data_IF_319448459343
#
_entry.id   IF_319448459343
#
_cell.length_a   1.000
_cell.length_b   1.000
_cell.length_c   1.000
_cell.angle_alpha   90.00
_cell.angle_beta   90.00
_cell.angle_gamma   90.00
#
_symmetry.space_group_name_H-M   'P 1'
#
loop_
_entity.id
_entity.type
_entity.pdbx_description
1 polymer ?
#
# COMPACT_ATOMS: atom_id res chain seq x y z
N UNK A 1 -1.61 16.64 -13.69
CA UNK A 1 -1.56 15.82 -13.16
C UNK A 1 -0.88 15.70 -11.97
N UNK A 2 0.54 15.65 -11.73
CA UNK A 2 1.33 15.81 -10.42
C UNK A 2 0.91 16.35 -9.28
N UNK A 3 0.46 17.36 -9.43
CA UNK A 3 -0.46 17.90 -8.20
C UNK A 3 -1.99 17.07 -8.38
N UNK A 4 -2.35 16.37 -8.88
CA UNK A 4 -4.37 15.68 -8.86
C UNK A 4 -2.96 14.05 -7.69
N UNK A 5 -2.39 13.81 -8.59
CA UNK A 5 -1.84 12.17 -7.98
C UNK A 5 -1.28 12.51 -6.30
N UNK A 6 -0.71 13.84 -5.95
CA UNK A 6 -0.64 14.39 -4.96
C UNK A 6 -1.63 14.13 -4.04
N UNK A 7 -2.31 15.02 -4.62
CA UNK A 7 -3.80 15.48 -3.31
C UNK A 7 -4.57 13.69 -3.65
N UNK A 8 -4.49 12.71 -4.61
CA UNK A 8 -5.41 11.62 -4.20
C UNK A 8 -4.57 11.16 -3.11
N UNK A 9 -3.31 11.10 -3.25
CA UNK A 9 -2.22 10.06 -1.86
C UNK A 9 -2.63 10.25 -0.42
N UNK A 10 -2.49 12.30 -0.82
CA UNK A 10 -3.00 12.46 0.76
C UNK A 10 -4.04 12.64 1.16
N UNK A 11 -5.05 12.15 0.40
CA UNK A 11 -6.67 11.77 0.91
C UNK A 11 -6.87 9.97 1.11
N UNK A 12 -6.00 9.62 0.48
CA UNK A 12 -5.65 8.13 0.68
C UNK A 12 -4.96 7.94 2.44
N UNK A 13 -3.66 8.77 2.14
CA UNK A 13 -3.49 8.84 3.67
C UNK A 13 -3.83 8.98 5.03
N UNK A 14 -4.99 9.99 4.52
CA UNK A 14 -5.45 10.82 5.50
C UNK A 14 -6.77 9.68 6.22
N UNK A 15 -7.24 8.22 5.61
CA UNK A 15 -7.93 7.44 6.20
C UNK A 15 -6.83 6.57 6.59
N UNK A 16 -7.87 6.27 8.00
CA UNK A 16 -7.37 4.85 8.78
C UNK A 16 -7.19 4.05 7.88
N UNK A 17 -6.12 3.34 7.49
CA UNK A 17 -5.62 2.03 6.74
C UNK A 17 -4.77 1.12 7.87
N UNK A 18 -4.06 0.79 9.11
CA UNK A 18 -3.18 0.47 9.82
C UNK A 18 -4.06 -1.37 9.58
N UNK A 19 -3.27 -1.96 9.33
CA UNK A 19 -3.84 -3.45 8.64
C UNK A 19 -4.33 -3.97 9.55
N UNK A 20 -5.39 -4.98 9.24
CA UNK A 20 -6.51 -5.38 10.15
C UNK A 20 -7.55 -4.34 10.20
N UNK A 21 -7.47 -3.14 10.39
CA UNK A 21 -8.39 -2.26 10.58
C UNK A 21 -8.82 -1.43 9.20
N UNK A 22 -9.05 -1.92 8.56
CA UNK A 22 -9.33 -1.17 7.11
C UNK A 22 -10.35 -0.92 6.99
N UNK A 23 -11.24 -1.91 7.57
CA UNK A 23 -12.88 -1.23 7.48
C UNK A 23 -12.98 -0.30 8.27
N UNK A 24 -12.58 0.35 9.03
CA UNK A 24 -12.86 1.73 10.28
C UNK A 24 -12.85 2.88 8.74
N UNK A 25 -11.91 3.07 7.94
CA UNK A 25 -11.85 3.80 6.81
C UNK A 25 -12.36 3.66 5.80
N UNK A 26 -13.71 2.62 5.95
CA UNK A 26 -14.14 2.11 4.73
C UNK A 26 -15.37 3.45 4.32
N UNK A 27 -15.91 3.98 4.75
CA UNK A 27 -16.90 5.46 4.84
C UNK A 27 -16.08 6.46 3.98
N UNK A 28 -14.89 7.01 4.17
CA UNK A 28 -14.13 7.93 3.91
C UNK A 28 -13.63 7.19 2.39
N UNK A 29 -13.03 6.16 2.19
CA UNK A 29 -13.03 5.76 1.24
C UNK A 29 -13.43 5.39 0.29
N UNK A 30 -15.05 4.87 0.42
CA UNK A 30 -15.63 4.90 -0.48
C UNK A 30 -16.24 6.45 -1.40
N UNK A 31 -15.95 7.57 -0.47
CA UNK A 31 -17.05 8.74 -0.74
C UNK A 31 -15.62 9.31 -1.64
N UNK A 32 -14.33 8.57 -1.31
CA UNK A 32 -13.09 9.60 -2.32
C UNK A 32 -12.91 8.34 -3.81
N UNK A 33 -13.24 6.93 -3.85
CA UNK A 33 -13.18 6.24 -4.85
C UNK A 33 -14.22 5.93 -5.91
N UNK A 34 -15.54 5.63 -5.05
CA UNK A 34 -16.68 5.19 -5.89
C UNK A 34 -17.29 6.02 -7.25
N UNK A 35 -16.49 7.36 -6.88
CA UNK A 35 -17.06 8.18 -7.90
C UNK A 35 -16.11 7.32 -9.78
N UNK A 36 -15.28 6.89 -9.57
CA UNK A 36 -14.68 6.73 -10.57
C UNK A 36 -15.07 4.77 -10.96
N UNK A 37 -15.89 4.53 -10.36
CA UNK A 37 -16.02 2.83 -10.68
C UNK A 37 -17.58 2.80 -10.83
N UNK A 38 -18.44 1.87 -11.52
CA UNK A 38 -20.15 1.04 -11.39
C UNK A 38 -20.37 1.10 -10.21
N UNK A 39 -19.75 0.34 -9.46
CA UNK A 39 -20.07 -0.77 -8.78
C UNK A 39 -19.08 -0.78 -7.39
N UNK A 40 -19.57 -1.19 -5.78
CA UNK A 40 -18.40 -1.10 -4.82
C UNK A 40 -19.08 -2.79 -4.41
N UNK A 41 -18.35 -3.58 -4.50
CA UNK A 41 -18.55 -4.94 -3.28
C UNK A 41 -17.96 -4.85 -2.20
N UNK A 42 -18.71 -5.23 -0.52
CA UNK A 42 -17.93 -5.36 0.30
C UNK A 42 -17.08 -6.40 0.82
N UNK A 43 -16.10 -6.65 0.96
CA UNK A 43 -15.58 -8.01 1.38
C UNK A 43 -15.54 -8.66 2.96
N UNK A 44 -15.68 -9.35 3.58
CA UNK A 44 -15.57 -9.54 4.81
C UNK A 44 -13.98 -9.64 5.19
N UNK A 45 -12.67 -9.72 4.13
CA UNK A 45 -11.74 -9.60 4.73
C UNK A 45 -11.24 -8.61 5.32
N UNK A 46 -12.03 -7.23 4.96
CA UNK A 46 -11.77 -5.82 5.23
C UNK A 46 -11.32 -5.20 3.76
N UNK A 47 -11.20 -6.21 2.57
CA UNK A 47 -10.81 -5.53 1.30
C UNK A 47 -12.02 -5.19 0.50
N UNK A 48 -11.69 -3.79 -0.04
CA UNK A 48 -12.75 -3.21 -0.56
C UNK A 48 -12.61 -3.28 -2.18
N UNK A 49 -13.63 -3.88 -2.66
CA UNK A 49 -14.03 -4.54 -4.04
C UNK A 49 -14.29 -2.95 -5.34
N UNK A 50 -13.73 -2.27 -5.79
CA UNK A 50 -14.60 -1.75 -6.86
C UNK A 50 -14.40 -2.03 -8.21
N UNK A 51 -15.78 -1.86 -8.67
CA UNK A 51 -16.00 -2.65 -10.32
C UNK A 51 -16.37 -1.61 -11.18
N UNK A 52 -15.44 -1.82 -12.40
CA UNK A 52 -15.89 -1.23 -13.61
C UNK A 52 -16.03 -1.85 -14.96
N UNK A 53 -17.44 -1.78 -15.36
CA UNK A 53 -18.27 -2.72 -16.58
C UNK A 53 -17.80 -2.31 -17.68
N UNK A 54 -16.80 -3.17 -18.39
CA UNK A 54 -17.21 -2.60 -20.24
C UNK A 54 -18.97 -3.23 -21.15
N UNK A 55 -19.48 -3.41 -19.89
CA UNK A 55 -20.58 -3.71 -20.84
C UNK A 55 -20.75 -5.11 -21.90
N UNK A 56 -19.90 -5.49 -22.03
CA UNK A 56 -19.76 -6.60 -22.97
C UNK A 56 -20.49 -8.30 -22.22
N UNK A 57 -21.00 -8.76 -22.70
CA UNK A 57 -21.64 -9.93 -22.33
C UNK A 57 -20.52 -11.07 -22.68
N UNK A 58 -20.37 -11.83 -21.21
CA UNK A 58 -19.10 -13.18 -20.95
C UNK A 58 -17.92 -12.33 -21.12
N UNK A 59 -17.40 -11.05 -20.89
CA UNK A 59 -16.26 -10.37 -20.90
C UNK A 59 -15.07 -10.65 -19.76
N UNK A 60 -13.92 -11.26 -20.12
CA UNK A 60 -12.96 -11.27 -18.52
C UNK A 60 -13.00 -10.16 -17.46
N UNK A 61 -12.68 -11.50 -17.02
CA UNK A 61 -11.77 -9.83 -15.54
C UNK A 61 -10.68 -9.97 -15.64
N UNK A 62 -10.24 -8.88 -14.91
CA UNK A 62 -9.00 -8.07 -15.00
C UNK A 62 -9.15 -7.70 -13.31
N UNK A 63 -8.25 -8.27 -12.32
CA UNK A 63 -8.19 -7.86 -11.45
C UNK A 63 -6.57 -7.24 -11.29
N UNK A 64 -6.81 -5.71 -9.94
CA UNK A 64 -5.64 -5.10 -10.26
C UNK A 64 -5.40 -4.78 -8.81
N UNK A 65 -4.80 -4.94 -8.31
CA UNK A 65 -4.74 -5.37 -6.84
C UNK A 65 -3.73 -4.76 -6.53
N UNK A 66 -3.92 -3.76 -5.28
CA UNK A 66 -2.68 -2.73 -4.46
C UNK A 66 -3.36 -3.13 -3.20
N UNK A 67 -2.52 -3.41 -1.95
CA UNK A 67 -2.68 -3.44 -0.97
C UNK A 67 -3.33 -1.86 -0.35
N UNK A 68 -4.20 -1.85 0.53
CA UNK A 68 -4.71 -0.47 1.03
C UNK A 68 -4.42 -0.58 2.76
N UNK A 69 -3.78 -0.90 3.29
CA UNK A 69 -3.22 -1.15 4.69
C UNK A 69 -1.58 -0.53 4.78
N UNK A 70 -1.14 -0.50 6.00
CA UNK A 70 -0.20 0.01 6.30
C UNK A 70 0.31 -0.02 7.36
N UNK A 71 1.92 -0.07 7.80
CA UNK A 71 2.19 -0.79 9.03
C UNK A 71 1.89 0.45 9.57
N UNK A 72 2.29 0.19 11.14
CA UNK A 72 1.85 0.57 12.61
C UNK A 72 1.42 0.05 13.48
N UNK A 73 1.32 0.23 14.62
CA UNK A 73 1.13 -0.21 16.08
C UNK A 73 -0.38 -0.57 16.71
N UNK A 74 -0.50 -1.46 17.73
CA UNK A 74 -1.77 -1.63 18.17
C UNK A 74 -1.46 -1.89 20.01
N UNK A 75 -2.29 -0.59 20.31
CA UNK A 75 -2.04 -0.43 21.52
C UNK A 75 -2.45 -1.74 22.79
N UNK A 76 -1.39 -1.84 23.72
CA UNK A 76 -1.20 -3.04 24.43
C UNK A 76 -1.44 -3.29 25.64
N UNK A 77 -1.38 -2.22 26.20
CA UNK A 77 -1.23 -1.46 27.76
C UNK A 77 -1.68 -0.19 27.65
N UNK A 78 -2.30 0.33 28.83
CA UNK A 78 -2.32 1.86 29.28
C UNK A 78 -1.68 1.90 31.02
N UNK A 79 -0.71 2.37 31.13
CA UNK A 79 0.01 2.13 32.42
C UNK A 79 -0.43 3.25 33.19
N UNK A 80 -0.04 3.20 35.06
CA UNK A 80 -0.84 3.98 35.65
C UNK A 80 -0.34 5.14 35.66
N UNK A 81 0.64 5.75 34.64
CA UNK A 81 1.38 6.97 34.83
C UNK A 81 0.81 7.67 33.50
N UNK A 82 -0.57 6.99 32.82
CA UNK A 82 -0.91 8.02 31.62
C UNK A 82 -0.12 7.88 30.23
N UNK A 83 0.20 6.66 30.58
CA UNK A 83 1.38 6.37 28.99
C UNK A 83 0.60 5.17 27.93
N UNK A 84 0.65 5.46 26.76
CA UNK A 84 0.43 4.04 26.13
C UNK A 84 1.89 2.67 25.80
N UNK A 85 1.08 1.79 25.67
CA UNK A 85 2.43 0.66 25.08
C UNK A 85 1.84 0.07 24.13
N UNK A 86 2.74 0.30 23.20
CA UNK A 86 1.97 -0.55 21.75
C UNK A 86 2.96 -1.86 21.75
N UNK A 87 2.39 -2.48 20.31
CA UNK A 87 2.86 -3.82 19.68
C UNK A 87 2.70 -3.35 18.59
N UNK A 88 3.57 -3.54 17.32
CA UNK A 88 4.31 -3.74 16.05
C UNK A 88 2.98 -4.15 15.26
N UNK A 89 2.33 -3.64 14.09
CA UNK A 89 1.91 -4.20 12.65
C UNK A 89 2.59 -3.80 11.90
N UNK A 90 3.25 -5.16 11.29
CA UNK A 90 3.93 -4.82 10.39
C UNK A 90 5.44 -4.74 10.37
N UNK A 91 6.29 -4.59 9.30
CA UNK A 91 7.66 -4.24 9.36
C UNK A 91 8.38 -2.93 9.92
N UNK A 92 7.75 -2.79 11.25
CA UNK A 92 8.64 -1.17 11.93
C UNK A 92 10.01 -1.20 12.17
N UNK A 93 10.64 -0.25 11.68
CA UNK A 93 11.77 -0.03 12.21
C UNK A 93 11.95 0.70 13.49
N UNK A 94 12.40 -0.23 14.30
CA UNK A 94 12.42 0.23 15.89
C UNK A 94 13.09 1.54 16.01
N UNK A 95 14.35 1.80 15.15
CA UNK A 95 15.04 2.85 15.21
C UNK A 95 15.12 4.43 15.11
N UNK A 96 13.71 4.54 14.01
CA UNK A 96 12.88 6.03 13.89
C UNK A 96 11.39 5.83 14.75
N UNK A 97 11.32 5.07 15.72
CA UNK A 97 10.51 5.06 16.58
C UNK A 97 10.68 6.13 17.67
N UNK A 98 11.79 6.07 18.13
CA UNK A 98 11.80 7.34 19.59
C UNK A 98 11.52 8.83 18.84
N UNK A 99 10.70 9.74 19.42
CA UNK A 99 10.66 10.97 19.18
C UNK A 99 9.28 10.63 17.89
N UNK A 100 8.43 10.23 17.00
CA UNK A 100 8.06 10.01 16.34
C UNK A 100 6.62 10.27 17.13
N UNK A 101 5.95 11.23 16.11
CA UNK A 101 3.95 11.90 16.15
C UNK A 101 3.49 10.83 16.05
N UNK A 102 2.06 10.36 16.56
CA UNK A 102 0.96 8.97 16.29
C UNK A 102 -0.08 9.79 16.32
N UNK A 103 -0.94 8.96 15.92
CA UNK A 103 -2.04 9.10 15.50
C UNK A 103 -2.99 8.30 16.61
N UNK A 104 -3.66 8.28 17.79
CA UNK A 104 -4.19 6.85 18.14
C UNK A 104 -6.09 7.08 18.15
N UNK A 105 -6.01 6.20 17.61
CA UNK A 105 -7.64 5.99 16.70
C UNK A 105 -8.84 5.13 17.67
N UNK A 106 -8.87 6.06 18.61
CA UNK A 106 -9.42 5.60 20.08
C UNK A 106 -10.95 5.97 19.41
N UNK A 107 -12.08 6.15 20.53
CA UNK A 107 -13.44 6.80 20.46
C UNK A 107 -13.35 8.11 19.79
N UNK A 108 -12.03 9.10 20.17
CA UNK A 108 -11.71 9.62 18.83
C UNK A 108 -10.27 9.90 19.20
N UNK A 109 -10.18 10.38 17.80
CA UNK A 109 -8.37 10.64 17.30
C UNK A 109 -7.47 11.08 18.16
N UNK A 110 -7.16 10.73 18.91
CA UNK A 110 -5.80 11.54 20.15
C UNK A 110 -4.69 11.46 19.13
N UNK A 111 -4.05 12.58 19.18
CA UNK A 111 -2.24 12.89 19.18
C UNK A 111 -1.32 12.64 20.08
N UNK A 112 -0.57 11.47 20.08
CA UNK A 112 0.54 11.45 21.28
C UNK A 112 1.98 11.42 20.56
N UNK A 113 2.66 11.24 21.07
CA UNK A 113 4.31 11.26 20.61
C UNK A 113 4.86 10.17 21.88
N UNK A 114 5.85 9.32 20.62
CA UNK A 114 6.59 8.66 21.24
C UNK A 114 8.11 8.65 22.21
N UNK A 115 7.70 8.36 23.49
CA UNK A 115 8.76 9.24 24.22
C UNK A 115 10.29 8.80 23.95
N UNK A 116 10.94 9.54 24.10
CA UNK A 116 12.60 8.71 24.01
C UNK A 116 13.72 9.27 25.06
N UNK A 117 14.49 8.57 25.84
CA UNK A 117 15.12 8.13 26.74
C UNK A 117 16.25 9.68 26.46
N UNK A 118 16.63 10.75 27.00
CA UNK A 118 17.58 10.89 26.50
C UNK A 118 18.68 11.20 27.06
N UNK A 119 19.71 11.82 26.32
CA UNK A 119 21.55 10.92 26.26
C UNK A 119 21.72 11.18 27.48
N UNK A 120 21.65 11.80 28.12
CA UNK A 120 22.23 11.90 29.66
C UNK A 120 21.53 11.11 30.96
N UNK A 121 20.57 10.55 30.56
CA UNK A 121 19.70 9.41 31.00
C UNK A 121 20.19 8.41 30.60
N UNK A 122 20.89 7.74 29.11
CA UNK A 122 20.98 6.48 29.19
C UNK A 122 21.90 6.37 29.57
N UNK A 123 21.83 4.40 30.08
CA UNK A 123 22.95 3.69 30.67
C UNK A 123 24.22 3.53 29.83
N UNK A 124 25.59 2.77 30.29
CA UNK A 124 26.67 2.83 29.16
C UNK A 124 26.11 1.84 28.49
N UNK A 125 26.25 1.55 26.72
CA UNK A 125 25.87 1.01 26.50
C UNK A 125 24.37 1.09 25.16
N UNK A 126 23.31 1.98 25.76
CA UNK A 126 21.90 2.02 25.30
C UNK A 126 21.86 2.77 24.14
N UNK A 127 22.91 3.74 24.28
CA UNK A 127 22.85 4.80 22.73
C UNK A 127 23.20 3.57 21.29
N UNK A 128 24.15 2.50 21.56
CA UNK A 128 24.07 0.91 20.65
C UNK A 128 22.96 0.55 19.81
N UNK A 129 22.56 0.55 20.62
CA UNK A 129 21.32 -0.27 20.09
C UNK A 129 19.50 0.15 19.95
N UNK A 130 18.89 0.16 19.21
CA UNK A 130 17.41 0.69 19.27
C UNK A 130 17.09 0.12 20.37
N UNK A 131 15.67 1.04 20.83
CA UNK A 131 15.14 0.52 21.85
C UNK A 131 13.96 -0.93 21.41
N UNK A 132 13.37 -1.37 22.21
CA UNK A 132 12.60 -2.32 21.97
C UNK A 132 11.51 -1.82 21.73
N UNK A 133 10.39 -2.25 20.90
CA UNK A 133 8.83 -1.50 20.63
C UNK A 133 8.23 -1.45 21.75
N UNK A 134 8.31 -2.77 22.27
CA UNK A 134 7.31 -2.69 23.71
C UNK A 134 8.15 -2.02 24.78
N UNK A 135 9.14 -1.44 24.74
CA UNK A 135 9.61 -0.71 25.96
C UNK A 135 9.43 0.85 25.69
N UNK A 136 9.06 1.11 24.02
CA UNK A 136 8.23 2.66 24.15
C UNK A 136 7.38 2.80 24.87
N UNK A 137 7.09 4.38 24.66
CA UNK A 137 5.92 4.80 25.63
C UNK A 137 5.17 5.96 24.59
N UNK A 138 3.86 5.75 24.35
CA UNK A 138 3.08 7.16 23.95
C UNK A 138 2.86 7.77 24.55
N UNK A 139 3.10 9.33 24.80
CA UNK A 139 2.88 10.48 25.23
C UNK A 139 1.38 11.11 24.74
N UNK A 140 0.60 11.24 25.84
CA UNK A 140 -1.00 11.66 24.99
C UNK A 140 -1.11 13.23 25.54
N UNK A 141 -0.44 13.10 26.95
CA UNK A 141 -0.82 14.42 27.82
C UNK A 141 -1.99 14.09 28.88
N UNK A 142 -2.67 12.87 28.43
CA UNK A 142 -3.83 12.80 29.36
C UNK A 142 -3.87 11.66 30.59
N UNK A 143 -4.04 11.85 31.54
CA UNK A 143 -4.34 11.15 32.65
C UNK A 143 -4.77 9.97 32.43
N UNK A 144 -4.05 8.74 33.30
CA UNK A 144 -4.75 7.32 33.18
C UNK A 144 -6.21 7.22 32.89
N UNK A 145 -6.81 7.24 33.94
CA UNK A 145 -8.21 7.33 33.71
C UNK A 145 -9.17 8.17 32.72
N UNK A 146 -8.66 8.98 31.70
CA UNK A 146 -9.17 9.61 31.18
C UNK A 146 -8.63 8.87 29.81
N UNK A 147 -7.52 8.30 29.55
CA UNK A 147 -7.25 7.31 28.72
C UNK A 147 -8.14 6.14 28.81
N UNK A 148 -8.08 4.90 29.64
CA UNK A 148 -9.45 4.22 29.60
C UNK A 148 -10.84 4.25 29.35
N UNK A 149 -10.86 5.13 29.44
CA UNK A 149 -12.24 5.99 28.64
C UNK A 149 -12.40 6.23 27.27
N UNK A 150 -11.12 7.01 26.35
CA UNK A 150 -11.13 6.87 25.34
C UNK A 150 -10.34 6.00 24.34
N UNK A 151 -9.76 4.90 24.96
CA UNK A 151 -8.26 4.22 24.32
C UNK A 151 -8.29 2.89 24.98
N UNK A 152 -9.32 1.82 23.79
CA UNK A 152 -9.48 0.60 24.42
C UNK A 152 -8.20 -0.50 23.96
N UNK A 153 -7.91 -1.38 24.70
CA UNK A 153 -6.38 -2.19 24.45
C UNK A 153 -6.97 -3.16 22.67
N UNK A 154 -5.74 -2.99 21.78
CA UNK A 154 -5.95 -3.33 20.43
C UNK A 154 -6.49 -1.77 19.61
N UNK A 155 -6.66 -1.17 20.01
CA UNK A 155 -6.42 0.56 19.54
C UNK A 155 -5.96 0.82 18.71
N UNK A 156 -5.53 0.84 17.05
CA UNK A 156 -4.86 1.26 15.94
C UNK A 156 -4.21 2.54 16.28
N UNK A 157 -2.50 2.32 15.84
CA UNK A 157 -1.94 3.32 16.41
C UNK A 157 -1.02 3.93 14.99
N UNK A 158 -1.45 4.79 14.25
CA UNK A 158 -0.37 4.95 13.34
C UNK A 158 0.20 6.67 12.66
N UNK A 159 1.21 6.27 12.09
CA UNK A 159 2.05 7.81 11.87
C UNK A 159 1.11 9.38 11.86
N UNK A 160 2.12 10.61 12.35
CA UNK A 160 1.31 11.51 11.97
C UNK A 160 1.51 12.15 10.82
N UNK A 161 2.46 11.95 10.06
CA UNK A 161 3.11 12.58 8.72
C UNK A 161 2.23 12.81 7.78
N UNK A 162 2.56 14.03 7.33
CA UNK A 162 1.71 14.61 5.67
C UNK A 162 2.58 14.63 4.51
N UNK A 163 2.33 14.32 3.92
CA UNK A 163 2.84 14.15 2.07
C UNK A 163 3.52 15.72 1.82
N UNK A 164 4.48 15.77 1.60
CA UNK A 164 5.61 17.21 1.57
C UNK A 164 5.62 16.49 -0.40
N UNK A 165 5.82 18.17 -0.94
CA UNK A 165 6.98 17.65 -2.15
C UNK A 165 8.07 18.31 -1.74
N UNK A 166 8.82 17.59 -2.47
CA UNK A 166 10.34 17.38 -2.83
C UNK A 166 10.84 17.93 -4.20
N UNK A 167 12.00 18.29 -4.66
CA UNK A 167 12.01 19.04 -5.68
C UNK A 167 11.85 17.95 -6.51
N UNK A 168 11.14 18.68 -7.88
CA UNK A 168 10.78 17.85 -8.96
C UNK A 168 9.35 17.41 -8.96
N UNK A 169 9.17 16.21 -9.46
CA UNK A 169 8.45 15.53 -9.05
C UNK A 169 7.71 14.37 -7.97
N UNK A 170 8.75 14.45 -6.91
CA UNK A 170 9.40 13.99 -6.05
C UNK A 170 8.28 14.28 -4.80
N UNK A 171 7.20 13.22 -4.29
CA UNK A 171 6.97 13.34 -2.80
C UNK A 171 7.66 12.69 -1.97
N UNK A 172 7.75 13.08 -0.41
CA UNK A 172 7.37 12.50 0.64
C UNK A 172 6.80 12.08 1.64
N UNK A 173 6.21 11.09 2.05
CA UNK A 173 4.77 10.74 3.15
C UNK A 173 5.27 9.77 3.41
N UNK A 174 4.33 9.26 4.71
CA UNK A 174 3.61 8.27 4.91
C UNK A 174 3.11 7.29 4.20
N UNK A 175 3.46 6.00 4.03
CA UNK A 175 2.19 4.63 3.31
C UNK A 175 2.61 5.24 2.05
N UNK A 176 3.38 5.52 1.54
CA UNK A 176 3.61 5.69 -0.30
C UNK A 176 3.67 4.10 -0.44
N UNK A 177 3.92 2.97 0.23
CA UNK A 177 3.86 1.58 0.86
C UNK A 177 2.48 1.47 1.48
N UNK A 178 1.21 1.20 0.71
CA UNK A 178 1.11 1.17 -0.96
C UNK A 178 0.25 2.21 -1.43
N UNK A 179 -0.09 3.22 -0.87
CA UNK A 179 -0.90 4.27 -1.71
C UNK A 179 -0.49 4.95 -2.63
N UNK A 180 0.87 4.64 -3.13
CA UNK A 180 1.04 5.28 -4.56
C UNK A 180 0.64 3.94 -5.43
N UNK A 181 0.43 2.58 -5.30
CA UNK A 181 -0.15 1.91 -6.23
C UNK A 181 -1.23 2.17 -5.99
N UNK A 182 -2.10 1.99 -5.24
CA UNK A 182 -3.31 2.13 -5.03
C UNK A 182 -4.03 3.52 -5.69
N UNK A 183 -3.33 4.92 -5.92
CA UNK A 183 -3.80 5.68 -6.67
C UNK A 183 -3.38 5.18 -8.27
N UNK A 184 -2.23 4.91 -8.34
CA UNK A 184 -2.01 4.24 -10.11
C UNK A 184 -3.06 2.83 -10.62
N UNK A 185 -3.72 2.62 -9.87
CA UNK A 185 -4.65 1.17 -9.68
C UNK A 185 -5.86 2.09 -9.95
N UNK A 186 -6.22 3.32 -8.98
CA UNK A 186 -7.64 4.17 -8.99
C UNK A 186 -7.67 4.73 -10.35
N UNK A 187 -6.01 5.41 -10.71
CA UNK A 187 -6.46 6.14 -12.01
C UNK A 187 -6.55 5.59 -13.09
N UNK A 188 -5.58 4.61 -13.42
CA UNK A 188 -5.57 3.69 -14.29
C UNK A 188 -7.13 3.27 -14.68
N UNK A 189 -7.62 2.91 -14.02
CA UNK A 189 -9.15 2.35 -14.28
C UNK A 189 -10.09 3.55 -14.73
N UNK A 190 -9.99 4.59 -13.68
CA UNK A 190 -10.45 6.30 -14.54
C UNK A 190 -10.11 6.47 -16.13
N UNK A 191 -9.15 6.57 -16.07
CA UNK A 191 -8.78 6.95 -17.67
C UNK A 191 -9.43 6.37 -19.11
N UNK A 192 -9.78 5.00 -18.72
CA UNK A 192 -10.88 4.41 -19.26
C UNK A 192 -11.94 4.20 -19.59
N UNK A 193 -12.57 4.99 -21.01
CA UNK A 193 -14.06 4.56 -21.03
C UNK A 193 -14.70 3.23 -21.35
N UNK A 194 -16.15 3.29 -20.95
CA UNK A 194 -16.76 1.92 -20.68
C UNK A 194 -16.29 1.31 -22.40
N UNK A 195 -16.66 1.92 -23.18
CA UNK A 195 -16.37 1.59 -24.72
C UNK A 195 -15.50 0.82 -25.19
N UNK A 196 -14.36 1.57 -24.50
CA UNK A 196 -12.70 1.30 -24.62
C UNK A 196 -12.08 -0.17 -24.23
N UNK A 197 -12.99 -0.40 -23.14
CA UNK A 197 -12.70 -1.36 -22.07
C UNK A 197 -12.52 -2.99 -22.91
N UNK A 198 -12.00 -3.43 -22.98
CA UNK A 198 -11.92 -5.04 -23.10
C UNK A 198 -12.01 -6.06 -22.31
N UNK A 199 -12.04 -5.81 -20.47
CA UNK A 199 -12.39 -5.89 -19.77
C UNK A 199 -13.20 -5.77 -18.48
N UNK A 200 -14.00 -6.59 -17.96
CA UNK A 200 -14.64 -6.43 -16.59
C UNK A 200 -13.62 -5.83 -15.39
N UNK A 201 -13.26 -4.93 -14.96
CA UNK A 201 -12.15 -4.56 -14.30
C UNK A 201 -12.52 -4.42 -12.90
N UNK A 202 -11.65 -5.10 -12.03
CA UNK A 202 -11.89 -5.16 -10.64
C UNK A 202 -10.72 -4.81 -9.77
N UNK A 203 -11.07 -3.47 -9.71
CA UNK A 203 -9.91 -2.81 -8.22
C UNK A 203 -9.54 -3.80 -6.91
N UNK A 204 -8.84 -3.86 -6.62
CA UNK A 204 -9.00 -4.29 -5.01
C UNK A 204 -8.01 -3.39 -4.65
N UNK A 205 -8.53 -2.86 -3.53
CA UNK A 205 -7.65 -1.91 -2.45
C UNK A 205 -7.83 -2.88 -1.19
N UNK A 206 -6.16 -4.03 -1.38
CA UNK A 206 -6.44 -5.21 -0.60
C UNK A 206 -6.46 -4.70 1.07
N UNK A 207 -6.42 -5.84 1.74
CA UNK A 207 -6.27 -5.71 3.36
C UNK A 207 -5.21 -7.07 3.64
N UNK A 208 -4.62 -6.28 5.11
CA UNK A 208 -3.45 -7.26 5.41
C UNK A 208 -2.64 -7.77 4.76
N UNK A 209 -2.26 -7.01 4.20
CA UNK A 209 -0.87 -7.33 3.43
C UNK A 209 0.50 -7.47 4.31
N UNK A 210 0.61 -6.01 5.29
CA UNK A 210 1.57 -6.24 6.01
C UNK A 210 1.42 -6.42 7.29
N UNK A 211 0.45 -7.50 7.63
CA UNK A 211 0.34 -8.40 8.56
C UNK A 211 1.40 -9.92 8.21
N UNK A 212 1.58 -9.58 6.73
CA UNK A 212 1.51 -10.92 5.84
C UNK A 212 1.24 -12.23 5.76
N UNK A 213 0.16 -11.81 5.80
CA UNK A 213 -1.09 -12.53 5.32
C UNK A 213 -1.41 -12.63 4.60
N UNK A 214 -1.55 -11.77 3.69
CA UNK A 214 -2.12 -11.71 2.00
C UNK A 214 -3.21 -12.39 2.08
N UNK A 215 -4.35 -12.33 3.10
CA UNK A 215 -5.81 -12.67 3.30
C UNK A 215 -6.81 -12.53 2.35
N UNK A 216 -6.42 -10.77 2.48
CA UNK A 216 -7.41 -10.13 2.01
C UNK A 216 -7.57 -10.31 0.51
N UNK A 217 -5.90 -10.24 -0.03
CA UNK A 217 -6.75 -10.25 -1.41
C UNK A 217 -6.64 -11.71 -2.09
N UNK A 218 -6.36 -12.76 -1.19
CA UNK A 218 -6.92 -14.24 -1.60
C UNK A 218 -8.69 -14.59 -1.87
N UNK A 219 -8.82 -14.01 -0.59
CA UNK A 219 -10.24 -14.05 -0.50
C UNK A 219 -10.84 -13.03 -1.40
N UNK A 220 -11.12 -11.84 -1.40
CA UNK A 220 -11.49 -11.45 -2.82
C UNK A 220 -11.42 -11.61 -4.16
N UNK A 221 -10.20 -12.40 -4.37
CA UNK A 221 -9.88 -13.34 -5.45
C UNK A 221 -10.88 -14.37 -6.05
N UNK A 222 -10.67 -15.11 -4.75
CA UNK A 222 -11.51 -16.37 -4.81
C UNK A 222 -12.73 -15.94 -4.92
N UNK A 223 -13.60 -14.89 -4.47
CA UNK A 223 -14.90 -14.78 -5.09
C UNK A 223 -15.11 -14.07 -6.45
N UNK A 224 -13.88 -13.13 -6.62
CA UNK A 224 -14.28 -12.45 -8.00
C UNK A 224 -14.11 -13.60 -9.14
N UNK A 225 -12.90 -14.57 -9.05
CA UNK A 225 -12.52 -15.84 -10.08
C UNK A 225 -12.41 -14.53 -11.22
N UNK A 226 -11.01 -13.90 -11.21
CA UNK A 226 -10.77 -13.14 -12.51
C UNK A 226 -9.95 -14.20 -13.22
N UNK A 227 -9.90 -14.14 -14.52
CA UNK A 227 -8.92 -14.58 -15.80
C UNK A 227 -8.17 -13.75 -15.10
N UNK A 228 -7.54 -13.00 -14.98
CA UNK A 228 -5.96 -12.69 -14.86
C UNK A 228 -5.47 -11.46 -14.03
N UNK A 229 -4.77 -11.75 -13.59
CA UNK A 229 -4.37 -10.74 -12.27
C UNK A 229 -3.21 -9.49 -12.46
N UNK A 230 -2.99 -8.51 -12.03
CA UNK A 230 -2.06 -7.44 -12.38
C UNK A 230 -1.97 -7.13 -10.90
N UNK A 231 -0.76 -7.71 -10.01
CA UNK A 231 -0.70 -6.81 -8.34
C UNK A 231 0.44 -5.75 -8.43
N UNK A 232 0.01 -5.04 -7.88
CA UNK A 232 0.81 -3.60 -7.85
C UNK A 232 1.16 -3.23 -6.59
N UNK A 233 2.37 -2.91 -6.39
CA UNK A 233 3.08 -2.93 -4.90
C UNK A 233 4.18 -2.22 -5.46
N UNK A 234 4.70 -1.66 -4.19
CA UNK A 234 6.50 -0.45 -4.11
C UNK A 234 7.48 -1.49 -4.38
N UNK A 235 8.38 -1.31 -4.93
CA UNK A 235 9.59 -1.72 -4.74
C UNK A 235 11.19 -0.92 -4.25
N UNK A 236 12.10 -1.50 -4.14
CA UNK A 236 13.00 -0.50 -3.84
C UNK A 236 13.52 0.40 -4.96
N UNK A 237 13.71 1.48 -4.20
CA UNK A 237 14.40 2.80 -5.31
C UNK A 237 15.84 2.24 -4.95
N UNK A 238 16.84 2.94 -6.02
CA UNK A 238 17.92 2.91 -5.59
C UNK A 238 18.44 4.26 -4.09
N UNK A 239 18.99 3.49 -3.91
CA UNK A 239 19.62 4.07 -2.24
C UNK A 239 21.07 3.54 -1.82
N UNK A 240 21.55 4.35 -0.87
CA UNK A 240 22.63 3.82 -0.13
C UNK A 240 21.78 2.08 0.37
N UNK A 241 23.02 0.88 0.45
CA UNK A 241 23.02 -0.39 0.99
C UNK A 241 21.73 -1.24 -0.13
N UNK A 242 21.16 -0.71 -1.04
CA UNK A 242 20.57 -1.96 -1.94
C UNK A 242 21.27 -2.04 -2.92
N UNK A 243 21.29 -3.58 -3.10
CA UNK A 243 21.71 -3.26 -4.62
C UNK A 243 21.15 -3.52 -5.86
N UNK A 244 22.04 -3.06 -7.17
CA UNK A 244 21.44 -2.83 -8.09
C UNK A 244 21.00 -2.98 -9.27
N UNK A 245 20.84 -4.76 -9.02
CA UNK A 245 20.22 -5.54 -9.48
C UNK A 245 18.42 -5.66 -8.91
N UNK A 246 18.34 -5.12 -7.33
CA UNK A 246 17.55 -5.24 -6.62
C UNK A 246 16.18 -3.83 -6.47
N UNK A 247 17.03 -3.22 -7.16
CA UNK A 247 16.11 -1.78 -7.04
C UNK A 247 16.10 -0.97 -8.44
N UNK A 248 14.71 -0.36 -8.49
CA UNK A 248 14.58 0.68 -9.75
C UNK A 248 14.86 1.92 -9.48
N UNK A 249 14.98 2.78 -10.62
CA UNK A 249 15.24 3.81 -10.58
C UNK A 249 13.90 5.27 -10.31
N UNK A 250 13.68 5.45 -9.47
CA UNK A 250 13.10 7.04 -9.62
C UNK A 250 12.98 7.66 -10.49
N UNK A 251 11.34 8.15 -11.07
CA UNK A 251 11.56 8.89 -12.06
C UNK A 251 12.14 7.74 -13.61
N UNK A 252 11.93 6.62 -13.77
CA UNK A 252 12.34 5.55 -14.73
C UNK A 252 10.95 4.44 -15.02
N UNK A 253 10.19 5.11 -14.25
CA UNK A 253 8.70 4.32 -15.00
C UNK A 253 8.38 3.09 -14.11
N UNK A 254 7.06 2.38 -13.95
CA UNK A 254 6.93 0.81 -13.84
C UNK A 254 8.32 -0.02 -13.60
N UNK A 255 8.15 -0.41 -12.64
CA UNK A 255 9.11 -2.02 -12.73
C UNK A 255 8.53 -3.49 -12.78
N UNK A 256 8.21 -4.17 -13.70
CA UNK A 256 7.67 -5.00 -14.11
C UNK A 256 8.65 -6.42 -13.68
N UNK A 257 8.08 -7.27 -12.38
CA UNK A 257 8.84 -7.97 -12.35
C UNK A 257 8.65 -9.54 -13.14
N UNK A 258 10.02 -10.05 -13.21
CA UNK A 258 10.23 -11.70 -13.73
C UNK A 258 10.78 -12.61 -12.64
N UNK A 259 9.90 -13.61 -12.07
CA UNK A 259 9.65 -14.07 -11.40
C UNK A 259 9.20 -15.85 -11.66
N UNK A 260 9.50 -16.65 -10.58
CA UNK A 260 9.18 -18.21 -10.68
C UNK A 260 7.45 -18.20 -10.44
N UNK A 261 7.03 -17.35 -10.28
CA UNK A 261 5.58 -16.92 -9.03
C UNK A 261 4.57 -16.03 -10.49
N UNK A 262 5.12 -15.37 -11.24
CA UNK A 262 4.71 -14.27 -12.33
C UNK A 262 3.95 -14.95 -13.66
N UNK A 263 3.17 -15.04 -13.69
CA UNK A 263 2.79 -15.54 -15.60
C UNK A 263 3.42 -14.57 -16.26
N UNK A 264 4.61 -15.50 -16.84
CA UNK A 264 5.59 -15.41 -18.03
C UNK A 264 4.51 -14.71 -19.55
N UNK A 265 3.31 -15.07 -20.08
CA UNK A 265 2.74 -14.15 -21.05
C UNK A 265 2.13 -13.27 -20.46
N UNK A 266 1.40 -12.59 -19.68
CA UNK A 266 0.80 -12.16 -18.90
C UNK A 266 1.81 -10.34 -19.20
N UNK A 267 3.25 -11.17 -18.05
CA UNK A 267 4.28 -9.99 -17.82
C UNK A 267 5.08 -9.52 -19.46
N UNK A 268 4.95 -10.44 -20.44
CA UNK A 268 4.93 -10.02 -21.67
C UNK A 268 4.55 -9.56 -22.01
N UNK A 269 3.02 -9.74 -22.00
CA UNK A 269 2.22 -8.56 -22.90
C UNK A 269 1.95 -7.31 -22.47
N UNK A 270 2.25 -7.32 -21.30
CA UNK A 270 2.53 -5.86 -20.09
C UNK A 270 3.89 -5.14 -20.82
N UNK A 271 5.04 -5.91 -20.70
CA UNK A 271 6.14 -5.34 -21.36
C UNK A 271 5.53 -4.59 -23.00
N UNK A 272 5.65 -5.26 -23.66
CA UNK A 272 5.11 -5.14 -25.28
C UNK A 272 3.87 -4.18 -25.37
N UNK A 273 3.12 -4.71 -24.28
CA UNK A 273 2.40 -2.67 -24.32
C UNK A 273 3.03 -1.75 -23.65
N UNK A 274 4.12 -1.64 -22.88
CA UNK A 274 4.80 -0.55 -22.72
C UNK A 274 5.92 0.29 -23.81
N UNK A 275 6.51 -0.74 -24.07
CA UNK A 275 6.98 -0.92 -25.69
C UNK A 275 6.04 -0.08 -27.26
N UNK A 276 4.71 -0.72 -26.97
CA UNK A 276 3.57 -0.28 -28.22
C UNK A 276 3.28 1.33 -27.99
N UNK A 277 3.28 1.81 -26.40
CA UNK A 277 2.27 3.10 -26.05
C UNK A 277 3.71 3.59 -25.73
N UNK A 278 4.95 3.39 -25.88
CA UNK A 278 6.05 4.38 -25.28
C UNK A 278 6.17 4.89 -23.99
N UNK A 279 5.54 4.02 -22.65
CA UNK A 279 5.47 3.96 -21.42
C UNK A 279 7.01 3.27 -21.39
N UNK A 280 7.90 4.81 -20.71
CA UNK A 280 9.05 3.97 -19.85
C UNK A 280 8.43 3.00 -18.66
N UNK A 281 9.48 2.20 -18.55
CA UNK A 281 9.47 0.82 -17.79
C UNK A 281 11.38 0.33 -17.85
N UNK A 282 11.00 -0.56 -16.18
CA UNK A 282 11.90 -0.96 -15.97
C UNK A 282 11.94 -2.53 -15.83
N UNK A 283 12.98 -3.50 -15.13
CA UNK A 283 12.39 -4.52 -14.89
C UNK A 283 13.10 -4.85 -13.85
N UNK A 284 13.04 -6.43 -13.36
CA UNK A 284 13.87 -6.93 -11.91
C UNK A 284 13.67 -8.55 -12.40
N UNK A 285 14.16 -9.29 -11.46
CA UNK A 285 14.27 -10.46 -11.58
C UNK A 285 14.41 -11.20 -9.95
N UNK A 286 12.90 -11.55 -9.35
CA UNK A 286 12.83 -11.83 -8.30
C UNK A 286 13.15 -13.62 -8.29
N UNK A 287 13.90 -14.35 -7.79
CA UNK A 287 14.23 -15.78 -7.70
C UNK A 287 12.94 -16.07 -7.33
N UNK A 288 12.46 -16.39 -6.31
CA UNK A 288 10.75 -16.89 -5.67
C UNK A 288 9.96 -16.22 -5.22
N UNK A 289 10.00 -15.55 -3.99
CA UNK A 289 8.85 -14.62 -3.68
C UNK A 289 8.57 -13.21 -4.34
N UNK A 290 7.82 -13.01 -4.21
CA UNK A 290 7.96 -11.33 -4.82
C UNK A 290 7.93 -10.14 -3.49
N UNK A 291 7.73 -10.78 -1.87
CA UNK A 291 7.13 -9.76 -1.61
C UNK A 291 6.16 -8.64 -1.78
N UNK A 292 5.30 -9.78 -2.05
CA UNK A 292 3.83 -8.88 -2.44
C UNK A 292 2.67 -10.18 -2.79
N UNK A 293 1.30 -9.69 -2.44
CA UNK A 293 0.02 -10.47 -2.89
C UNK A 293 0.28 -11.39 -3.94
N UNK A 294 1.09 -11.22 -4.80
CA UNK A 294 1.31 -12.46 -5.97
C UNK A 294 1.90 -13.46 -5.79
N UNK A 295 1.92 -13.87 -5.13
CA UNK A 295 2.51 -15.25 -4.69
C UNK A 295 1.53 -16.19 -4.15
N UNK A 296 0.32 -15.30 -2.70
CA UNK A 296 -0.87 -15.90 -2.91
C UNK A 296 -1.82 -16.14 -3.83
N UNK A 297 -1.85 -14.51 -4.16
CA UNK A 297 -2.96 -14.37 -5.13
C UNK A 297 -3.07 -15.86 -6.40
N UNK A 298 -1.36 -15.96 -7.17
CA UNK A 298 -0.93 -17.27 -7.90
C UNK A 298 -1.69 -18.61 -7.55
N UNK A 299 -1.92 -18.83 -6.34
CA UNK A 299 -2.61 -19.80 -5.70
C UNK A 299 -4.30 -19.70 -5.49
N UNK A 300 -4.74 -19.16 -5.72
CA UNK A 300 -6.10 -18.64 -5.99
C UNK A 300 -6.65 -19.81 -6.46
N UNK A 301 -7.57 -21.05 -5.83
CA UNK A 301 -8.41 -21.76 -6.95
C UNK A 301 -7.58 -22.52 -7.27
N UNK A 302 -7.82 -22.66 -8.82
CA UNK A 302 -6.99 -23.42 -10.00
C UNK A 302 -5.80 -22.45 -10.14
N UNK A 303 -5.38 -21.66 -9.91
CA UNK A 303 -4.35 -20.55 -9.55
C UNK A 303 -4.83 -19.92 -10.92
N UNK A 304 -4.40 -18.06 -10.54
CA UNK A 304 -4.56 -16.98 -11.59
C UNK A 304 -3.06 -16.72 -12.16
N UNK A 305 -3.30 -16.64 -13.66
CA UNK A 305 -2.36 -15.96 -14.13
C UNK A 305 -2.18 -14.62 -13.53
N UNK A 306 -0.92 -14.43 -12.88
CA UNK A 306 -0.56 -12.92 -12.01
C UNK A 306 0.63 -12.31 -12.67
N UNK A 307 0.70 -11.00 -12.75
CA UNK A 307 1.94 -10.24 -13.13
C UNK A 307 2.27 -9.38 -12.31
N UNK A 308 3.33 -9.33 -11.61
CA UNK A 308 4.01 -7.56 -10.82
C UNK A 308 4.58 -6.48 -11.12
N UNK A 309 3.77 -5.35 -11.39
CA UNK A 309 4.35 -3.79 -11.60
C UNK A 309 4.44 -3.23 -10.52
N UNK A 310 5.01 -2.72 -9.92
CA UNK A 310 5.91 -1.87 -9.21
C UNK A 310 6.08 -0.64 -8.97
N UNK A 311 6.06 0.58 -8.10
CA UNK A 311 6.74 1.54 -8.27
C UNK A 311 7.32 1.90 -6.97
N UNK A 312 9.09 2.42 -7.61
CA UNK A 312 10.08 2.54 -7.22
C UNK A 312 9.80 3.56 -5.72
N UNK A 313 10.51 2.95 -4.75
CA UNK A 313 9.95 4.35 -3.82
C UNK A 313 11.51 3.76 -2.38
N UNK A 314 11.92 5.11 -1.86
CA UNK A 314 12.87 4.96 -1.42
C UNK A 314 12.53 5.37 0.43
N UNK A 315 13.18 4.71 1.62
CA UNK A 315 12.70 4.47 2.97
C UNK A 315 11.62 3.77 3.06
N UNK A 316 11.41 2.58 2.22
CA UNK A 316 10.53 1.85 2.69
C UNK A 316 10.23 1.62 4.10
N UNK A 317 8.98 0.96 4.34
CA UNK A 317 8.69 0.78 6.14
C UNK A 317 9.09 2.03 7.19
N UNK A 318 9.10 3.26 6.19
CA UNK A 318 9.34 4.46 7.34
C UNK A 318 7.91 5.05 7.19
N UNK A 319 8.01 6.71 8.10
CA UNK A 319 7.14 7.40 8.51
C UNK A 319 7.33 8.21 7.23
N UNK A 320 8.30 8.22 6.35
CA UNK A 320 8.93 9.25 5.53
C UNK A 320 9.31 8.81 4.04
N UNK A 321 8.43 7.89 3.48
CA UNK A 321 9.11 7.05 2.31
C UNK A 321 8.95 8.12 1.27
N UNK A 322 9.62 8.30 0.19
CA UNK A 322 9.56 8.88 -1.17
C UNK A 322 9.38 8.31 -2.35
N UNK A 323 8.65 8.68 -3.19
CA UNK A 323 7.85 8.23 -4.54
C UNK A 323 8.02 9.37 -5.53
N UNK A 324 7.90 9.13 -7.00
CA UNK A 324 8.13 9.79 -7.95
C UNK A 324 6.80 10.26 -8.36
N UNK A 325 6.16 10.70 -8.59
CA UNK A 325 4.60 11.24 -9.03
C UNK A 325 4.35 10.59 -10.57
N UNK A 326 5.52 10.86 -11.12
CA UNK A 326 5.81 9.91 -12.82
C UNK A 326 6.06 8.63 -13.46
N UNK A 327 6.76 7.83 -11.96
CA UNK A 327 6.03 6.36 -11.82
C UNK A 327 4.74 6.02 -11.81
N UNK A 328 3.98 6.37 -10.60
CA UNK A 328 3.25 6.39 -10.37
C UNK A 328 2.16 6.99 -12.14
N UNK A 329 2.22 7.71 -12.42
CA UNK A 329 1.40 8.41 -13.56
C UNK A 329 1.46 7.14 -14.91
N UNK A 330 3.00 7.32 -14.60
CA UNK A 330 3.39 6.11 -16.16
C UNK A 330 2.45 4.12 -15.76
N UNK A 331 3.00 4.33 -14.67
CA UNK A 331 1.99 2.58 -13.99
C UNK A 331 0.80 2.68 -14.14
N UNK A 332 -0.06 3.79 -13.80
CA UNK A 332 -1.46 3.89 -14.30
C UNK A 332 -1.71 4.14 -15.88
N UNK A 333 -0.67 4.61 -16.65
CA UNK A 333 -0.72 4.53 -18.01
C UNK A 333 -0.94 3.48 -18.39
N UNK A 334 -0.41 2.55 -18.10
CA UNK A 334 -0.18 0.97 -18.64
C UNK A 334 -1.44 0.50 -18.11
N UNK A 335 -1.62 0.29 -16.88
CA UNK A 335 -3.13 -0.54 -16.61
C UNK A 335 -4.31 0.20 -17.37
N UNK A 336 -4.23 1.48 -17.83
CA UNK A 336 -5.14 1.88 -18.97
C UNK A 336 -5.13 1.21 -20.02
N UNK A 337 -3.92 1.26 -20.41
CA UNK A 337 -3.50 0.47 -21.86
C UNK A 337 -3.53 -1.48 -21.62
N UNK A 338 -3.71 -1.67 -20.38
CA UNK A 338 -3.86 -3.37 -20.33
C UNK A 338 -5.34 -3.19 -20.18
N UNK A 339 -6.62 -2.28 -19.65
CA UNK A 339 -7.17 -2.22 -19.29
C UNK A 339 -8.15 -2.77 -21.07
N UNK A 340 -7.38 -1.79 -21.98
CA UNK A 340 -8.12 -1.44 -23.06
C UNK A 340 -7.81 -2.80 -24.00
N UNK A 341 -6.65 -3.49 -23.79
CA UNK A 341 -5.85 -4.52 -24.62
C UNK A 341 -6.98 -6.33 -24.06
N UNK A 342 -7.90 -6.42 -25.01
CA UNK A 342 -8.32 -7.50 -25.23
C UNK A 342 -7.31 -8.99 -25.40
N UNK A 343 -6.29 -8.84 -26.02
CA UNK A 343 -5.64 -9.74 -26.01
C UNK A 343 -4.38 -9.75 -25.32
N UNK A 344 -4.01 -9.01 -23.86
CA UNK A 344 -3.10 -9.35 -22.86
C UNK A 344 -2.73 -10.38 -22.22
N UNK A 345 -3.82 -11.46 -22.18
CA UNK A 345 -3.25 -12.79 -22.06
C UNK A 345 -3.76 -14.17 -23.27
N UNK A 346 -3.49 -13.61 -24.62
CA UNK A 346 -4.03 -14.44 -25.15
C UNK A 346 -2.39 -15.31 -25.72
#
# INVERSE_FOLDING_TARGET
MHSDIKKLIESLESILSVSGQEERGRGALLSLVSPYFDEYIPDPSGTHVFVKRCGKEGAPKLLLDAHFDEIGMLVSDITEGGFLRVVPVGGLDRRILPAAEVLIYGRETLYGVIGAVPPHLQKAGDHKTAPEIGDLLIDTGYDADVLRTLVDIGTPVGFYEKTASLLGSRICGRSMDNKACCAAAILGASMVTREEMAWDVYVTLSAREEAGLSSGCSAAAYRIRPDAAIVTDVTFAAAPGVGADESGKMGGGPVLSLSAVTDRRLTRGLLDLCDKKDIPRQTCVDACDTGTNATMLSLVGEGIPTAVVSVPIASMHTYNETADTVDIEHTAALFAAAIRDGGLYQ
#
